data_IF_740140152705
#
_entry.id   IF_740140152705
#
_cell.length_a   1.000
_cell.length_b   1.000
_cell.length_c   1.000
_cell.angle_alpha   90.00
_cell.angle_beta   90.00
_cell.angle_gamma   90.00
#
_symmetry.space_group_name_H-M   'P 1'
#
loop_
_entity.id
_entity.type
_entity.pdbx_description
1 polymer ?
#
# COMPACT_ATOMS: atom_id res chain seq x y z
N UNK A 1 -5.91 15.95 4.84
CA UNK A 1 -4.22 15.79 5.08
C UNK A 1 -3.70 14.31 4.94
N UNK A 2 -2.42 14.58 3.98
CA UNK A 2 -1.31 13.43 4.22
C UNK A 2 -0.71 14.11 4.43
N UNK A 3 0.17 12.92 5.48
CA UNK A 3 1.23 13.16 6.39
C UNK A 3 2.53 12.05 6.81
N UNK A 4 3.39 12.47 7.20
CA UNK A 4 4.13 11.80 7.87
C UNK A 4 4.48 12.72 8.84
N UNK A 5 5.14 12.04 10.48
CA UNK A 5 5.44 12.50 11.33
C UNK A 5 6.62 12.11 11.96
N UNK A 6 7.48 13.19 12.24
CA UNK A 6 9.08 12.97 12.72
C UNK A 6 9.04 11.98 13.67
N UNK A 7 8.41 12.52 15.30
CA UNK A 7 7.94 11.45 16.14
C UNK A 7 7.41 10.00 16.00
N UNK A 8 6.83 9.93 15.19
CA UNK A 8 6.27 8.38 14.07
C UNK A 8 6.57 8.53 12.89
N UNK A 9 8.38 8.27 12.87
CA UNK A 9 8.16 8.27 10.98
C UNK A 9 7.91 7.18 9.97
N UNK A 10 7.45 5.92 10.79
CA UNK A 10 7.59 4.47 10.26
C UNK A 10 5.13 4.43 10.59
N UNK A 11 5.19 5.54 10.49
CA UNK A 11 3.61 5.57 10.43
C UNK A 11 3.24 6.74 9.04
N UNK A 12 2.24 5.95 8.52
CA UNK A 12 1.56 7.16 7.60
C UNK A 12 -0.02 7.42 7.94
N UNK A 13 -0.35 9.05 7.90
CA UNK A 13 -1.50 9.09 8.07
C UNK A 13 -2.22 9.83 6.91
N UNK A 14 -4.11 9.75 6.62
CA UNK A 14 -4.28 10.00 5.48
C UNK A 14 -6.23 10.32 5.99
N UNK A 15 -6.12 11.37 6.11
CA UNK A 15 -7.85 11.76 6.38
C UNK A 15 -7.95 13.51 6.59
N UNK A 16 -8.47 13.72 7.73
CA UNK A 16 -8.68 15.60 8.23
C UNK A 16 -8.07 15.65 9.54
N UNK A 17 -7.64 17.18 9.60
CA UNK A 17 -7.43 17.35 10.93
C UNK A 17 -8.30 17.41 12.18
N UNK A 18 -9.20 16.75 12.34
CA UNK A 18 -10.65 16.75 13.19
C UNK A 18 -10.57 15.01 13.06
N UNK A 19 -10.11 14.21 12.04
CA UNK A 19 -10.78 12.95 12.28
C UNK A 19 -9.78 12.45 10.82
N UNK A 20 -8.86 11.20 10.96
CA UNK A 20 -8.18 10.47 10.26
C UNK A 20 -7.60 9.24 10.63
N UNK A 21 -6.86 8.82 9.46
CA UNK A 21 -6.42 7.39 9.49
C UNK A 21 -4.62 7.13 9.48
N UNK A 22 -4.90 6.11 9.98
CA UNK A 22 -3.30 5.79 9.99
C UNK A 22 -3.11 4.50 9.75
N UNK A 23 -2.05 4.26 9.08
CA UNK A 23 -1.23 2.73 8.92
C UNK A 23 -1.96 1.74 9.89
N UNK A 24 -2.48 0.50 9.99
CA UNK A 24 -2.55 -0.39 10.97
C UNK A 24 -1.20 -1.12 11.23
N UNK A 25 -0.26 -0.89 10.66
CA UNK A 25 1.23 -1.70 9.89
C UNK A 25 2.23 -0.43 10.14
N UNK A 26 3.19 -0.91 10.55
CA UNK A 26 5.03 0.34 10.49
C UNK A 26 4.79 0.56 8.73
N UNK A 27 5.76 1.38 8.28
CA UNK A 27 6.38 1.07 6.76
C UNK A 27 7.93 0.89 7.09
N UNK A 28 8.51 0.64 5.86
CA UNK A 28 9.86 0.46 6.27
C UNK A 28 10.59 2.26 5.97
N UNK A 29 11.12 2.08 6.80
CA UNK A 29 12.00 3.32 7.00
C UNK A 29 13.33 3.50 5.63
N UNK A 30 13.92 4.47 5.23
CA UNK A 30 15.17 4.64 4.41
C UNK A 30 15.16 4.17 3.28
N UNK A 31 13.62 4.20 2.82
CA UNK A 31 13.51 3.48 1.57
C UNK A 31 12.74 4.15 0.44
N UNK A 32 13.14 3.93 -0.64
CA UNK A 32 11.96 4.84 -1.24
C UNK A 32 10.49 4.38 -1.40
N UNK A 33 9.65 4.85 -1.37
CA UNK A 33 7.95 4.42 -1.49
C UNK A 33 7.43 4.85 -2.58
N UNK A 34 6.60 4.50 -3.61
CA UNK A 34 5.46 5.40 -3.77
C UNK A 34 3.99 5.31 -3.14
N UNK A 35 3.47 6.65 -2.78
CA UNK A 35 2.25 6.78 -1.73
C UNK A 35 1.04 7.15 -2.48
N UNK A 36 0.12 7.04 -2.20
CA UNK A 36 -1.10 7.17 -3.41
C UNK A 36 -1.79 7.32 -2.21
N UNK A 37 -2.46 8.63 -2.10
CA UNK A 37 -4.29 8.25 -1.01
C UNK A 37 -5.00 8.71 -1.84
N UNK A 38 -6.21 8.03 -1.99
CA UNK A 38 -7.37 8.30 -3.30
C UNK A 38 -8.20 8.17 -2.01
N UNK A 39 -9.30 9.28 -2.17
CA UNK A 39 -10.57 9.89 -1.47
C UNK A 39 -11.63 9.70 -2.09
N UNK A 40 -12.92 8.92 -2.08
CA UNK A 40 -13.82 8.91 -2.65
C UNK A 40 -14.97 9.34 -2.15
N UNK A 41 -15.33 10.86 -1.66
CA UNK A 41 -16.84 11.38 -1.25
C UNK A 41 -17.82 10.49 -1.61
N UNK A 42 -18.37 9.81 -2.49
CA UNK A 42 -19.44 9.08 -2.71
C UNK A 42 -19.70 7.83 -2.23
N UNK A 43 -18.56 6.99 -2.06
CA UNK A 43 -18.36 5.64 -0.82
C UNK A 43 -18.81 5.64 0.58
N UNK A 44 -20.14 6.53 0.48
CA UNK A 44 -21.00 6.45 1.82
C UNK A 44 -21.18 7.52 2.59
N UNK A 45 -21.28 7.28 4.13
CA UNK A 45 -20.92 8.84 5.03
C UNK A 45 -19.83 9.71 4.74
N UNK A 46 -20.24 10.53 4.45
CA UNK A 46 -19.05 11.74 4.23
C UNK A 46 -18.30 12.33 5.73
N UNK A 47 -18.04 11.06 6.66
CA UNK A 47 -17.09 11.11 7.77
C UNK A 47 -15.57 10.71 7.53
N UNK A 48 -14.94 10.67 8.43
CA UNK A 48 -13.82 11.11 8.50
C UNK A 48 -12.72 9.42 7.64
N UNK A 49 -13.60 8.85 8.14
CA UNK A 49 -13.10 7.01 8.04
C UNK A 49 -13.81 6.77 6.81
N UNK A 50 -14.34 7.17 5.90
CA UNK A 50 -15.07 6.29 5.08
C UNK A 50 -14.57 6.69 3.78
N UNK A 51 -14.25 5.39 2.41
CA UNK A 51 -14.00 6.10 1.27
C UNK A 51 -12.58 6.98 0.92
N UNK A 52 -11.75 6.71 2.40
CA UNK A 52 -10.05 6.71 1.67
C UNK A 52 -9.71 5.57 1.59
N UNK A 53 -8.44 5.39 0.71
CA UNK A 53 -7.79 4.39 0.79
C UNK A 53 -6.51 4.95 0.23
N UNK A 54 -5.27 4.10 1.20
CA UNK A 54 -3.72 4.42 0.88
C UNK A 54 -3.59 3.71 0.33
N UNK A 55 -2.65 3.81 -0.67
CA UNK A 55 -1.95 2.76 -1.31
C UNK A 55 -0.26 3.40 -1.20
N UNK A 56 0.45 2.31 -0.72
CA UNK A 56 1.98 2.49 -0.90
C UNK A 56 2.65 1.08 -1.38
N UNK A 57 3.99 0.87 -2.53
CA UNK A 57 3.81 0.51 -3.70
C UNK A 57 3.19 -0.19 -4.58
N UNK A 58 1.85 0.82 -4.66
CA UNK A 58 1.05 0.32 -5.75
C UNK A 58 -0.50 -0.28 -5.09
N UNK A 59 -0.09 -0.58 -3.58
CA UNK A 59 -0.95 -2.07 -2.92
C UNK A 59 -1.55 -1.16 -1.59
N UNK A 60 -2.80 -1.59 -1.91
CA UNK A 60 -4.22 -0.72 -0.59
C UNK A 60 -3.59 -1.73 0.97
N UNK A 61 -3.30 -0.25 1.62
CA UNK A 61 -2.50 -0.82 2.78
C UNK A 61 -3.84 -1.29 4.32
N UNK A 62 -4.05 -1.80 4.77
CA UNK A 62 -4.94 -1.45 6.01
C UNK A 62 -4.77 -0.28 6.77
N UNK A 63 -5.73 0.69 7.41
CA UNK A 63 -5.67 1.35 8.12
C UNK A 63 -6.60 1.44 9.34
N UNK A 64 -6.56 2.28 10.06
CA UNK A 64 -7.13 2.31 11.41
C UNK A 64 -7.52 3.88 11.82
N UNK A 65 -8.45 4.03 12.52
CA UNK A 65 -8.59 5.34 13.23
C UNK A 65 -7.46 5.85 14.05
N UNK A 66 -7.24 6.95 13.98
CA UNK A 66 -6.00 7.91 14.41
C UNK A 66 -6.83 7.80 15.70
N UNK A 67 -6.25 7.26 16.88
CA UNK A 67 -6.42 7.32 18.35
C UNK A 67 -6.31 8.88 19.24
N UNK A 68 -5.17 9.38 18.73
CA UNK A 68 -4.95 10.94 18.55
C UNK A 68 -5.42 11.87 18.44
N UNK A 69 -6.32 11.51 17.43
CA UNK A 69 -7.21 12.74 16.77
C UNK A 69 -8.52 12.79 17.82
N UNK A 70 -9.50 13.62 17.59
CA UNK A 70 -10.42 13.78 18.44
C UNK A 70 -11.71 12.84 18.22
N UNK A 71 -11.45 12.05 16.68
CA UNK A 71 -12.89 11.29 16.04
C UNK A 71 -13.49 11.36 16.02
N UNK A 72 -13.80 12.94 15.64
CA UNK A 72 -15.54 13.83 15.11
C UNK A 72 -15.92 12.99 13.85
N UNK A 73 -17.41 13.03 13.71
CA UNK A 73 -18.17 12.12 12.68
C UNK A 73 -18.09 13.04 11.44
N UNK A 74 -18.07 14.43 11.79
CA UNK A 74 -18.23 15.32 10.15
C UNK A 74 -16.83 15.31 9.72
N UNK A 75 -16.66 15.66 8.38
CA UNK A 75 -15.20 16.39 7.86
C UNK A 75 -15.95 17.88 7.80
N UNK A 76 -14.66 18.50 8.10
CA UNK A 76 -14.86 19.64 7.84
C UNK A 76 -13.68 19.79 6.48
N UNK A 77 -14.09 20.83 5.56
CA UNK A 77 -13.25 20.80 4.36
C UNK A 77 -13.09 22.11 3.82
N UNK A 78 -12.09 23.03 4.10
CA UNK A 78 -11.67 24.07 3.69
C UNK A 78 -10.68 24.66 2.92
N UNK A 79 -10.57 25.52 1.78
CA UNK A 79 -9.19 25.95 0.98
C UNK A 79 -8.43 26.34 1.62
N UNK A 80 -7.37 25.86 1.71
CA UNK A 80 -6.22 26.98 2.68
C UNK A 80 -4.80 26.10 1.44
N UNK A 81 -3.50 27.01 1.99
CA UNK A 81 -2.21 26.48 1.38
C UNK A 81 -1.67 25.29 1.78
N UNK A 82 -1.50 24.14 0.33
CA UNK A 82 -1.34 23.21 0.68
C UNK A 82 0.01 23.16 0.80
N UNK A 83 0.51 22.30 1.70
CA UNK A 83 2.06 22.04 2.21
C UNK A 83 2.87 20.82 2.57
N UNK A 84 4.07 20.68 2.16
CA UNK A 84 4.92 20.07 1.83
C UNK A 84 6.00 19.89 2.93
N UNK A 85 5.63 18.54 3.37
CA UNK A 85 6.93 18.55 4.93
C UNK A 85 6.96 18.55 6.06
N UNK A 86 5.76 19.64 5.93
CA UNK A 86 5.32 20.62 7.42
C UNK A 86 3.83 20.86 7.42
N UNK A 87 3.39 20.60 9.02
CA UNK A 87 1.57 21.12 8.80
C UNK A 87 1.99 22.20 9.36
N UNK A 88 0.25 22.54 9.15
CA UNK A 88 -0.03 24.56 9.62
C UNK A 88 0.28 25.28 10.51
N UNK A 89 0.82 24.48 11.97
CA UNK A 89 1.23 24.76 12.91
C UNK A 89 2.19 24.80 13.48
N UNK A 90 2.83 24.31 12.09
CA UNK A 90 4.95 24.40 11.89
C UNK A 90 5.99 23.66 13.55
N UNK A 91 5.12 23.26 13.94
CA UNK A 91 5.73 22.13 14.89
C UNK A 91 5.38 20.70 14.78
N UNK A 92 4.69 20.68 13.70
CA UNK A 92 5.11 19.03 13.13
C UNK A 92 5.42 19.19 11.20
N UNK A 93 6.26 18.45 11.68
CA UNK A 93 7.13 17.92 10.13
C UNK A 93 7.39 16.75 9.79
N UNK A 94 7.74 16.59 8.50
CA UNK A 94 8.51 15.73 8.13
C UNK A 94 10.17 15.51 7.62
N UNK A 95 10.92 14.76 7.97
CA UNK A 95 12.77 14.84 7.60
C UNK A 95 12.32 14.09 6.81
N UNK A 96 12.08 13.80 5.45
CA UNK A 96 12.11 13.10 4.49
C UNK A 96 12.46 13.28 2.92
N UNK A 97 12.67 13.11 2.22
CA UNK A 97 12.79 12.87 0.69
C UNK A 97 11.57 12.80 -0.01
N UNK A 98 11.30 13.70 -0.97
CA UNK A 98 10.24 13.61 -1.73
C UNK A 98 10.36 13.88 -3.26
N UNK A 99 9.72 12.97 -4.16
CA UNK A 99 9.91 13.46 -5.94
C UNK A 99 8.64 12.80 -6.27
N UNK A 100 8.45 13.93 -7.53
CA UNK A 100 6.96 13.47 -8.33
C UNK A 100 5.73 13.39 -7.66
N UNK A 101 5.82 14.73 -6.64
CA UNK A 101 4.40 14.87 -6.29
C UNK A 101 3.25 15.46 -7.10
N UNK A 102 1.97 14.79 -7.05
CA UNK A 102 0.95 15.10 -7.83
C UNK A 102 -0.44 15.27 -7.25
N UNK A 103 -1.39 16.14 -7.57
CA UNK A 103 -2.83 16.05 -6.93
C UNK A 103 -3.64 15.78 -8.69
N UNK A 104 -4.27 15.51 -8.07
CA UNK A 104 -5.83 14.88 -9.03
C UNK A 104 -7.17 15.29 -8.99
N UNK A 105 -7.66 15.31 -9.23
CA UNK A 105 -9.11 15.67 -9.32
C UNK A 105 -10.04 14.70 -9.71
N UNK A 106 -9.81 13.50 -9.89
CA UNK A 106 -10.60 12.47 -10.45
C UNK A 106 -10.01 11.45 -9.34
N UNK A 107 -10.40 10.38 -9.06
CA UNK A 107 -10.15 9.34 -8.08
C UNK A 107 -9.38 8.09 -9.36
N UNK A 108 -8.34 8.20 -9.08
CA UNK A 108 -7.38 7.09 -9.15
C UNK A 108 -7.82 5.59 -8.50
N UNK A 109 -8.22 4.27 -10.03
CA UNK A 109 -8.05 3.14 -9.43
C UNK A 109 -7.17 2.48 -9.28
N UNK A 110 -7.08 1.50 -8.46
CA UNK A 110 -5.92 0.90 -8.27
C UNK A 110 -5.67 0.28 -9.51
N UNK A 111 -5.86 -0.40 -10.62
CA UNK A 111 -4.79 -0.53 -11.80
C UNK A 111 -3.83 0.61 -11.88
N UNK A 112 -4.46 1.98 -12.18
CA UNK A 112 -3.62 2.83 -12.79
C UNK A 112 -2.97 3.21 -11.62
N UNK A 113 -2.91 2.89 -10.13
CA UNK A 113 -2.13 3.35 -9.12
C UNK A 113 -0.71 2.16 -9.75
N UNK A 114 -0.86 1.03 -9.92
CA UNK A 114 -0.29 -0.01 -10.07
C UNK A 114 0.72 0.01 -10.76
N UNK A 115 -0.27 0.56 -12.06
CA UNK A 115 0.37 0.32 -13.61
C UNK A 115 1.67 1.71 -13.56
N UNK A 116 1.27 3.08 -12.81
CA UNK A 116 2.31 3.42 -12.30
C UNK A 116 3.52 3.52 -11.54
N UNK A 117 3.29 2.86 -10.26
CA UNK A 117 4.38 1.85 -9.65
C UNK A 117 5.05 1.22 -10.91
N UNK A 118 4.42 0.28 -11.70
CA UNK A 118 5.27 -0.55 -12.60
C UNK A 118 6.00 0.83 -13.34
N UNK A 119 5.42 1.60 -13.89
CA UNK A 119 6.52 2.40 -14.77
C UNK A 119 7.33 2.91 -14.43
N UNK A 120 7.52 2.99 -12.52
CA UNK A 120 8.62 3.78 -11.68
C UNK A 120 9.56 2.75 -11.50
N UNK A 121 9.26 1.16 -11.70
CA UNK A 121 10.29 0.01 -11.72
C UNK A 121 10.19 0.05 -10.62
N UNK A 122 9.51 0.55 -9.60
CA UNK A 122 9.11 0.00 -7.74
C UNK A 122 8.55 -1.26 -7.86
N UNK A 123 9.08 -2.48 -7.14
CA UNK A 123 8.25 -3.30 -6.93
C UNK A 123 6.98 -3.31 -5.81
N UNK A 124 6.35 -3.88 -6.18
CA UNK A 124 4.79 -3.89 -5.55
C UNK A 124 5.44 -4.29 -4.29
N UNK A 125 4.91 -3.71 -2.75
CA UNK A 125 4.65 -4.48 -1.76
C UNK A 125 3.69 -5.08 -1.16
N UNK A 126 3.76 -6.24 -2.04
CA UNK A 126 3.03 -7.68 -1.46
C UNK A 126 3.87 -8.56 -1.13
N UNK A 127 4.55 -8.81 0.31
CA UNK A 127 5.01 -9.39 0.66
C UNK A 127 4.88 -11.19 0.97
N UNK A 128 4.22 -11.60 -0.32
CA UNK A 128 3.76 -13.02 -0.16
C UNK A 128 4.47 -13.64 -1.82
N UNK A 129 4.88 -15.01 -0.60
CA UNK A 129 5.40 -15.26 -1.88
C UNK A 129 4.85 -16.05 -2.64
N UNK A 130 3.38 -16.69 -2.40
CA UNK A 130 2.28 -17.28 -3.34
C UNK A 130 1.70 -16.05 -4.40
N UNK A 131 1.90 -14.84 -4.46
CA UNK A 131 1.34 -13.60 -5.20
C UNK A 131 2.19 -13.53 -5.96
N UNK A 132 1.93 -14.03 -6.99
CA UNK A 132 2.84 -14.07 -8.54
C UNK A 132 3.13 -12.89 -9.41
N UNK A 133 1.51 -12.99 -9.38
CA UNK A 133 0.85 -11.68 -10.25
C UNK A 133 1.11 -10.75 -9.87
N UNK A 134 1.91 -9.65 -8.68
CA UNK A 134 2.26 -8.80 -7.83
C UNK A 134 1.02 -7.75 -7.77
N UNK A 135 -0.43 -8.31 -7.82
CA UNK A 135 -1.40 -8.09 -7.61
C UNK A 135 -1.93 -7.31 -6.05
N UNK A 136 -0.97 -7.60 -5.65
CA UNK A 136 -1.23 -7.13 -3.63
C UNK A 136 -1.26 -7.66 -2.68
N UNK A 137 -1.08 -9.11 -2.98
CA UNK A 137 -1.34 -10.26 -1.87
C UNK A 137 -2.67 -10.97 -2.23
N UNK A 138 -3.58 -10.54 -3.31
CA UNK A 138 -4.84 -11.32 -4.13
C UNK A 138 -4.44 -12.18 -4.55
N UNK A 139 -4.37 -13.73 -3.91
CA UNK A 139 -3.95 -15.08 -4.51
C UNK A 139 -5.35 -14.75 -5.54
N UNK A 140 -5.13 -15.55 -6.41
CA UNK A 140 -6.06 -16.14 -6.91
C UNK A 140 -5.28 -17.20 -7.95
N UNK A 141 -6.74 -17.65 -8.99
CA UNK A 141 -6.16 -18.84 -9.89
C UNK A 141 -5.22 -18.58 -11.17
N UNK A 142 -4.94 -16.68 -11.51
CA UNK A 142 -3.57 -16.12 -12.21
C UNK A 142 -2.64 -16.25 -11.59
N UNK A 143 -2.31 -16.63 -10.12
CA UNK A 143 -1.27 -16.77 -9.54
C UNK A 143 -0.67 -18.59 -9.68
N UNK A 144 -1.48 -18.96 -9.76
CA UNK A 144 -0.93 -20.52 -9.83
C UNK A 144 -0.79 -20.87 -11.23
N UNK A 145 -1.43 -20.29 -12.52
CA UNK A 145 -1.55 -20.19 -13.20
C UNK A 145 -0.25 -20.24 -13.98
N UNK A 146 0.61 -18.97 -13.32
CA UNK A 146 2.16 -17.85 -13.30
C UNK A 146 2.85 -19.06 -12.36
N UNK A 147 2.53 -20.05 -11.58
CA UNK A 147 3.16 -20.30 -10.34
C UNK A 147 3.87 -21.89 -11.50
N UNK A 148 2.46 -22.29 -12.25
CA UNK A 148 2.75 -23.61 -13.15
C UNK A 148 3.74 -23.00 -14.91
N UNK A 149 3.21 -21.78 -14.84
CA UNK A 149 4.49 -21.39 -16.10
C UNK A 149 5.66 -20.91 -15.62
N UNK A 150 6.36 -20.84 -14.15
CA UNK A 150 7.31 -20.54 -13.99
C UNK A 150 8.12 -22.32 -13.69
N UNK A 151 7.22 -23.13 -13.13
CA UNK A 151 7.30 -24.48 -12.53
C UNK A 151 7.98 -25.22 -13.68
N UNK A 152 6.99 -24.97 -15.05
CA UNK A 152 7.33 -25.56 -16.70
C UNK A 152 8.29 -25.10 -17.12
N UNK A 153 8.75 -24.04 -16.51
CA UNK A 153 10.00 -22.58 -17.40
C UNK A 153 11.58 -23.40 -16.29
N UNK A 154 11.17 -23.87 -15.59
CA UNK A 154 12.16 -24.21 -14.58
C UNK A 154 13.36 -23.06 -13.93
N UNK A 155 12.20 -21.99 -13.67
CA UNK A 155 12.18 -20.79 -13.02
C UNK A 155 12.50 -20.18 -11.70
N UNK A 156 13.56 -19.82 -11.22
CA UNK A 156 13.90 -19.90 -9.54
C UNK A 156 12.62 -19.31 -8.32
N UNK A 157 11.66 -18.46 -9.39
CA UNK A 157 10.72 -18.42 -8.76
C UNK A 157 10.02 -19.32 -8.56
N UNK A 158 9.60 -20.06 -8.91
CA UNK A 158 8.81 -21.88 -8.71
C UNK A 158 9.67 -22.76 -7.87
N UNK A 159 10.96 -22.40 -7.67
CA UNK A 159 11.53 -23.10 -6.63
C UNK A 159 11.67 -22.71 -5.60
N UNK A 160 10.70 -23.71 -4.82
CA UNK A 160 10.24 -23.02 -3.24
C UNK A 160 10.96 -24.29 -1.99
N UNK A 161 11.41 -25.33 -2.33
CA UNK A 161 11.75 -26.08 -1.58
C UNK A 161 12.75 -26.87 -1.53
N UNK A 162 13.76 -27.09 -0.81
CA UNK A 162 15.47 -27.77 -0.83
C UNK A 162 14.78 -28.66 -1.58
N UNK A 163 15.67 -29.60 -2.31
CA UNK A 163 16.96 -29.33 -2.65
C UNK A 163 17.19 -27.99 -3.22
N UNK A 164 17.16 -26.68 -3.40
CA UNK A 164 17.29 -25.52 -4.38
C UNK A 164 18.10 -25.93 -5.42
N UNK A 165 17.33 -25.24 -6.49
CA UNK A 165 18.15 -26.53 -8.42
C UNK A 165 17.21 -27.44 -8.70
N UNK A 166 16.33 -27.79 -8.17
CA UNK A 166 15.51 -28.96 -8.66
C UNK A 166 13.71 -28.63 -8.49
N UNK A 167 13.16 -29.15 -9.57
CA UNK A 167 12.03 -28.92 -9.57
C UNK A 167 11.16 -29.67 -9.63
N UNK A 168 10.51 -30.26 -8.20
CA UNK A 168 9.92 -31.23 -8.01
C UNK A 168 8.06 -31.38 -7.05
N UNK A 169 7.69 -32.05 -6.55
CA UNK A 169 6.36 -31.89 -5.96
C UNK A 169 6.50 -31.55 -4.66
N UNK A 170 7.40 -31.09 -3.88
CA UNK A 170 7.93 -30.44 -3.22
C UNK A 170 7.92 -29.04 -3.36
N UNK A 171 8.15 -28.08 -4.05
CA UNK A 171 8.03 -27.28 -4.52
C UNK A 171 6.12 -26.59 -4.73
N UNK A 172 5.78 -27.77 -5.76
CA UNK A 172 4.29 -27.60 -5.46
C UNK A 172 3.24 -27.65 -4.61
N UNK A 173 4.15 -28.50 -3.29
CA UNK A 173 3.43 -28.38 -1.98
C UNK A 173 3.58 -27.29 -1.38
N UNK A 174 4.91 -26.37 -1.31
CA UNK A 174 5.17 -25.61 -0.40
C UNK A 174 4.70 -24.33 -0.85
N UNK A 175 4.61 -24.38 -2.31
CA UNK A 175 3.43 -23.39 -3.13
C UNK A 175 1.91 -23.35 -2.62
N UNK A 176 1.41 -24.12 -2.74
CA UNK A 176 0.22 -24.58 -1.99
C UNK A 176 -0.13 -24.21 -0.85
N UNK A 177 0.95 -24.83 -0.10
CA UNK A 177 0.93 -24.51 1.46
C UNK A 177 0.79 -22.75 1.42
N UNK A 178 1.76 -22.05 1.23
CA UNK A 178 1.74 -20.39 1.00
C UNK A 178 0.66 -19.59 0.72
N UNK A 179 -0.05 -20.58 -0.30
CA UNK A 179 -1.11 -20.18 -1.01
C UNK A 179 -2.67 -20.39 -0.07
N UNK A 180 -2.51 -21.33 0.57
CA UNK A 180 -3.39 -21.53 1.37
C UNK A 180 -3.44 -20.88 2.85
N UNK A 181 -2.10 -20.63 3.10
CA UNK A 181 -1.42 -19.55 4.28
C UNK A 181 -2.11 -17.91 4.48
N UNK A 182 -2.07 -18.05 2.55
CA UNK A 182 -2.55 -16.77 2.57
C UNK A 182 -0.87 -15.36 2.51
N UNK A 183 -1.90 -14.49 2.43
CA UNK A 183 -0.60 -12.81 2.89
C UNK A 183 -1.10 -12.35 4.00
#
# INVERSE_FOLDING_TARGET
YFSFQNDRPDILYAGFYNGGLRTARPVALGTWMHLAWVRDSNAGANGPFVGSTLYVDGCPVAMEPDSDLPGFTTVDVFSSPFRIQRAADFNRFADVTMDELALYDTLLSETEIRARVQALGIPTSGGCAADLTGDCGHLDIFDVILFLQYFDAEDARADLAPPLGSFDIFDILAYLERFADGC
#
